data_IF_472142797998
#
_entry.id   IF_472142797998
#
_cell.length_a   1.000
_cell.length_b   1.000
_cell.length_c   1.000
_cell.angle_alpha   90.00
_cell.angle_beta   90.00
_cell.angle_gamma   90.00
#
_symmetry.space_group_name_H-M   'P 1'
#
loop_
_entity.id
_entity.type
_entity.pdbx_description
1 polymer ?
#
# COMPACT_ATOMS: atom_id res chain seq x y z
N UNK A 1 -13.87 -37.62 11.89
CA UNK A 1 -12.34 -37.07 11.17
C UNK A 1 -12.52 -37.00 10.20
N UNK A 2 -13.11 -35.89 9.87
CA UNK A 2 -13.24 -35.25 8.76
C UNK A 2 -12.21 -35.44 7.43
N UNK A 3 -12.50 -35.85 6.65
CA UNK A 3 -11.63 -35.70 5.19
C UNK A 3 -11.08 -33.91 4.86
N UNK A 4 -11.91 -33.45 5.25
CA UNK A 4 -11.29 -31.89 4.82
C UNK A 4 -10.45 -30.98 5.67
N UNK A 5 -9.95 -31.24 6.59
CA UNK A 5 -9.18 -31.10 7.84
C UNK A 5 -7.71 -31.35 7.19
N UNK A 6 -7.75 -32.52 6.44
CA UNK A 6 -6.43 -33.41 6.33
C UNK A 6 -5.99 -32.29 4.83
N UNK A 7 -6.98 -31.93 3.99
CA UNK A 7 -6.45 -31.74 2.43
C UNK A 7 -5.73 -30.29 2.75
N UNK A 8 -6.40 -29.60 3.66
CA UNK A 8 -6.09 -28.08 3.87
C UNK A 8 -4.39 -27.87 4.08
N UNK A 9 -4.44 -28.70 5.60
CA UNK A 9 -2.79 -29.17 6.08
C UNK A 9 -1.75 -29.46 4.91
N UNK A 10 -2.57 -30.32 3.68
CA UNK A 10 -1.16 -30.78 2.90
C UNK A 10 -1.03 -29.65 1.79
N UNK A 11 -2.03 -29.27 1.47
CA UNK A 11 -2.40 -27.64 0.28
C UNK A 11 -1.33 -26.71 1.48
N UNK A 12 -1.24 -26.55 2.79
CA UNK A 12 -0.73 -25.19 2.90
C UNK A 12 0.80 -25.37 3.62
N UNK A 13 1.15 -27.04 3.47
CA UNK A 13 2.58 -27.49 3.70
C UNK A 13 2.97 -27.29 2.26
N UNK A 14 2.46 -27.65 0.98
CA UNK A 14 3.28 -27.71 -0.12
C UNK A 14 2.96 -26.45 -0.12
N UNK A 15 2.43 -25.33 -0.25
CA UNK A 15 2.39 -24.10 -0.13
C UNK A 15 3.98 -23.40 0.33
N UNK A 16 3.89 -23.68 1.25
CA UNK A 16 5.40 -23.58 2.31
C UNK A 16 6.44 -23.98 1.71
N UNK A 17 6.67 -25.48 1.47
CA UNK A 17 7.63 -25.87 0.42
C UNK A 17 7.72 -24.45 -0.59
N UNK A 18 6.89 -24.84 -1.38
CA UNK A 18 7.03 -23.79 -2.89
C UNK A 18 8.07 -22.65 -2.56
N UNK A 19 6.74 -21.67 -1.38
CA UNK A 19 7.33 -20.81 -1.33
C UNK A 19 8.96 -20.82 -0.75
N UNK A 20 9.23 -21.48 0.31
CA UNK A 20 10.67 -21.58 0.42
C UNK A 20 11.92 -21.59 -0.55
N UNK A 21 10.90 -22.94 -1.75
CA UNK A 21 11.82 -23.32 -3.12
C UNK A 21 12.17 -21.86 -4.24
N UNK A 22 11.35 -20.83 -4.00
CA UNK A 22 11.18 -19.84 -5.47
C UNK A 22 11.85 -18.82 -4.89
N UNK A 23 12.94 -18.59 -5.62
CA UNK A 23 13.53 -17.32 -5.90
C UNK A 23 13.01 -16.27 -5.45
N UNK A 24 13.91 -15.11 -5.09
CA UNK A 24 13.39 -13.97 -4.76
C UNK A 24 12.73 -13.23 -6.09
N UNK A 25 11.97 -12.45 -5.78
CA UNK A 25 11.74 -11.29 -6.88
C UNK A 25 12.04 -9.67 -6.27
N UNK A 26 12.88 -8.94 -6.81
CA UNK A 26 13.10 -7.56 -6.57
C UNK A 26 12.75 -6.95 -7.91
N UNK A 27 11.71 -5.72 -7.37
CA UNK A 27 11.02 -4.88 -8.80
C UNK A 27 11.77 -3.51 -8.12
N UNK A 28 12.60 -2.92 -9.07
CA UNK A 28 12.21 -1.15 -9.61
C UNK A 28 11.02 -0.84 -9.87
N UNK A 29 10.31 0.03 -9.67
CA UNK A 29 9.27 0.76 -9.93
C UNK A 29 9.49 1.99 -9.86
N UNK A 30 9.50 2.79 -11.11
CA UNK A 30 9.52 4.52 -11.63
C UNK A 30 8.15 4.46 -11.79
N UNK A 31 8.30 6.16 -12.01
CA UNK A 31 6.71 6.77 -12.87
C UNK A 31 7.44 6.62 -13.88
N UNK A 32 8.38 6.92 -14.83
CA UNK A 32 8.59 6.76 -16.04
C UNK A 32 9.82 6.71 -16.58
N UNK A 33 9.55 6.40 -18.09
CA UNK A 33 11.31 5.91 -18.81
C UNK A 33 12.02 7.49 -18.23
N UNK A 34 13.32 6.95 -18.25
CA UNK A 34 14.54 7.95 -18.07
C UNK A 34 14.72 8.32 -16.56
N UNK A 35 14.44 7.72 -15.14
CA UNK A 35 14.35 7.74 -13.91
C UNK A 35 15.25 7.11 -13.50
N UNK A 36 15.95 6.35 -14.25
CA UNK A 36 17.31 5.55 -14.27
C UNK A 36 17.30 4.23 -13.49
N UNK A 37 16.12 3.26 -13.88
CA UNK A 37 15.50 2.20 -12.91
C UNK A 37 16.82 0.99 -14.14
N UNK A 38 17.04 0.96 -14.96
CA UNK A 38 18.20 -0.16 -15.64
C UNK A 38 19.61 0.35 -15.43
N UNK A 39 20.15 1.61 -14.19
CA UNK A 39 21.11 2.24 -14.22
C UNK A 39 21.24 1.91 -12.69
N UNK A 40 20.34 2.33 -12.17
CA UNK A 40 20.43 1.61 -10.48
C UNK A 40 20.29 -0.23 -10.31
N UNK A 41 20.08 -0.78 -11.39
CA UNK A 41 19.96 -2.31 -11.40
C UNK A 41 20.85 -2.70 -11.39
N UNK A 42 21.69 -2.08 -12.76
CA UNK A 42 22.76 -2.56 -12.97
C UNK A 42 24.23 -2.04 -11.84
N UNK A 43 23.96 -0.96 -10.98
CA UNK A 43 24.66 -0.51 -9.94
C UNK A 43 24.84 -1.59 -8.81
N UNK A 44 23.50 -2.38 -8.45
CA UNK A 44 23.28 -3.19 -7.45
C UNK A 44 23.67 -4.54 -7.85
N UNK A 45 23.93 -4.67 -9.27
CA UNK A 45 24.53 -6.19 -9.61
C UNK A 45 25.77 -5.72 -9.88
N UNK A 46 26.76 -4.88 -10.18
CA UNK A 46 27.82 -4.86 -9.61
C UNK A 46 28.70 -4.78 -7.98
N UNK A 47 27.20 -4.39 -7.02
CA UNK A 47 27.62 -4.47 -5.65
C UNK A 47 27.20 -6.39 -5.42
N UNK A 48 26.77 -7.09 -5.79
CA UNK A 48 26.22 -8.18 -6.18
C UNK A 48 28.08 -9.21 -6.03
N UNK A 49 28.02 -8.64 -7.57
CA UNK A 49 29.58 -9.50 -8.37
C UNK A 49 30.73 -9.07 -7.02
N UNK A 50 30.72 -7.68 -6.66
CA UNK A 50 31.84 -7.63 -5.37
C UNK A 50 31.50 -8.37 -4.32
N UNK A 51 30.68 -8.87 -3.60
CA UNK A 51 30.22 -9.73 -2.86
C UNK A 51 30.14 -11.16 -3.17
N UNK A 52 30.12 -11.84 -4.47
CA UNK A 52 31.18 -12.80 -4.87
C UNK A 52 29.67 -13.83 -5.20
N UNK A 53 28.42 -12.75 -5.40
CA UNK A 53 26.89 -13.27 -5.59
C UNK A 53 26.69 -13.70 -7.21
N UNK A 54 26.60 -15.02 -7.62
CA UNK A 54 26.43 -15.58 -9.23
C UNK A 54 25.03 -14.58 -9.77
N UNK A 55 25.13 -13.49 -9.78
CA UNK A 55 24.48 -12.82 -11.33
C UNK A 55 25.00 -12.23 -12.59
N UNK A 56 23.91 -12.61 -13.25
CA UNK A 56 24.06 -12.62 -14.67
C UNK A 56 22.83 -11.72 -15.58
N UNK A 57 23.18 -11.28 -16.46
CA UNK A 57 22.26 -10.28 -17.04
C UNK A 57 21.73 -11.66 -18.09
N UNK A 58 20.44 -11.77 -17.82
CA UNK A 58 19.41 -12.41 -18.89
C UNK A 58 18.71 -11.31 -20.07
N UNK A 59 18.43 -10.13 -19.70
CA UNK A 59 18.30 -9.50 -20.66
C UNK A 59 18.28 -8.16 -20.50
N UNK A 60 18.56 -6.89 -20.70
CA UNK A 60 18.49 -5.63 -20.32
C UNK A 60 18.42 -4.74 -21.77
N UNK A 61 17.63 -3.77 -21.47
CA UNK A 61 17.63 -2.15 -22.67
C UNK A 61 18.59 -1.00 -22.17
N UNK A 62 19.63 -0.66 -22.94
CA UNK A 62 20.21 0.30 -23.00
C UNK A 62 19.50 1.53 -22.91
N UNK A 63 19.01 1.47 -24.20
CA UNK A 63 18.16 2.85 -25.02
C UNK A 63 19.77 3.56 -25.54
N UNK A 64 20.59 3.00 -25.91
CA UNK A 64 21.83 3.29 -26.42
C UNK A 64 22.62 4.43 -25.47
N UNK A 65 22.07 4.32 -24.55
CA UNK A 65 22.80 5.48 -22.96
C UNK A 65 24.34 5.22 -23.05
N UNK A 66 25.42 5.73 -23.23
CA UNK A 66 26.59 5.52 -22.86
C UNK A 66 27.02 5.16 -21.56
N UNK A 67 26.44 5.90 -20.63
CA UNK A 67 26.88 5.69 -19.17
C UNK A 67 26.35 4.54 -18.35
N UNK A 68 24.98 4.12 -19.18
CA UNK A 68 24.11 2.67 -18.76
C UNK A 68 25.03 1.67 -19.70
N UNK A 69 25.82 1.98 -20.61
CA UNK A 69 26.10 0.69 -21.83
C UNK A 69 27.50 0.46 -20.65
N UNK A 70 28.05 1.22 -20.24
CA UNK A 70 29.19 1.46 -19.62
C UNK A 70 29.47 0.37 -18.62
N UNK A 71 28.17 0.12 -17.47
CA UNK A 71 28.07 -0.39 -16.85
C UNK A 71 27.36 -1.85 -16.89
N UNK A 72 27.33 -2.32 -18.17
CA UNK A 72 27.35 -3.79 -18.63
C UNK A 72 28.87 -4.68 -18.54
N UNK A 73 29.56 -3.79 -18.66
CA UNK A 73 31.29 -4.31 -18.53
C UNK A 73 31.62 -4.97 -17.04
N UNK A 74 31.94 -5.61 -17.31
CA UNK A 74 31.91 -6.71 -15.56
C UNK A 74 31.38 -7.49 -15.27
N UNK A 75 29.57 -7.54 -15.94
CA UNK A 75 28.69 -8.30 -15.54
C UNK A 75 28.59 -9.35 -16.66
N UNK A 76 28.71 -10.65 -15.70
CA UNK A 76 28.19 -12.10 -17.18
C UNK A 76 26.81 -11.75 -18.47
N UNK A 77 26.95 -12.10 -19.01
CA UNK A 77 25.76 -11.98 -19.93
C UNK A 77 24.81 -12.90 -20.63
N UNK A 78 24.18 -13.61 -20.63
CA UNK A 78 23.89 -14.72 -21.45
C UNK A 78 22.97 -14.28 -22.60
N UNK A 79 23.85 -14.54 -24.00
CA UNK A 79 23.73 -14.36 -25.09
C UNK A 79 21.88 -14.35 -25.36
N UNK A 80 21.59 -13.37 -25.77
CA UNK A 80 20.20 -13.33 -26.56
C UNK A 80 20.08 -14.11 -27.58
N UNK A 81 18.31 -14.66 -27.50
CA UNK A 81 18.25 -16.09 -28.58
C UNK A 81 17.90 -14.62 -29.80
N UNK A 82 18.18 -14.82 -31.28
CA UNK A 82 17.71 -14.34 -32.07
C UNK A 82 16.97 -15.46 -33.00
N UNK A 83 15.67 -14.65 -33.16
CA UNK A 83 14.65 -15.19 -33.92
C UNK A 83 14.18 -14.02 -34.95
N UNK A 84 13.90 -14.77 -36.61
CA UNK A 84 13.38 -14.40 -37.44
C UNK A 84 12.32 -14.01 -37.45
N UNK A 85 11.56 -12.82 -37.36
CA UNK A 85 9.68 -12.73 -37.33
C UNK A 85 9.44 -11.39 -38.26
N UNK A 86 8.50 -11.96 -39.35
CA UNK A 86 8.28 -10.69 -40.34
C UNK A 86 9.10 -10.62 -41.56
N UNK A 87 10.25 -11.14 -41.87
CA UNK A 87 11.56 -10.63 -42.19
C UNK A 87 12.56 -9.81 -41.71
N UNK A 88 12.62 -9.81 -40.36
CA UNK A 88 13.02 -9.05 -39.65
C UNK A 88 13.66 -9.94 -38.60
N UNK A 89 15.31 -9.90 -38.21
CA UNK A 89 16.01 -10.56 -37.15
C UNK A 89 15.17 -9.76 -35.73
N UNK A 90 14.84 -10.49 -34.85
CA UNK A 90 14.95 -9.32 -33.62
C UNK A 90 15.38 -10.68 -32.45
N UNK A 91 15.73 -9.77 -31.24
CA UNK A 91 16.56 -10.08 -30.10
C UNK A 91 15.68 -10.42 -29.00
N UNK A 92 15.64 -11.31 -28.65
CA UNK A 92 15.04 -11.87 -27.20
C UNK A 92 15.72 -12.62 -26.18
N UNK A 93 14.91 -12.77 -24.82
CA UNK A 93 15.68 -12.92 -23.89
C UNK A 93 15.60 -14.60 -24.07
N UNK A 94 16.59 -15.41 -23.87
CA UNK A 94 17.08 -16.41 -23.54
C UNK A 94 16.63 -17.27 -22.68
N UNK A 95 15.32 -17.37 -21.94
CA UNK A 95 14.50 -17.93 -20.87
C UNK A 95 15.16 -19.63 -20.72
N UNK A 96 15.35 -20.41 -21.87
CA UNK A 96 15.96 -21.99 -21.70
C UNK A 96 17.25 -22.04 -21.35
N UNK A 97 18.24 -20.99 -21.78
CA UNK A 97 19.49 -20.56 -20.97
C UNK A 97 19.52 -19.93 -19.51
N UNK A 98 18.98 -19.02 -19.10
CA UNK A 98 19.05 -18.78 -18.06
C UNK A 98 18.56 -19.83 -16.82
N UNK A 99 17.51 -20.99 -17.43
CA UNK A 99 17.19 -22.04 -16.07
C UNK A 99 17.97 -22.91 -16.59
N UNK A 100 18.83 -23.03 -17.70
CA UNK A 100 19.51 -24.10 -18.16
C UNK A 100 21.42 -23.70 -17.40
N UNK A 101 21.86 -22.37 -17.13
CA UNK A 101 22.84 -21.97 -16.55
C UNK A 101 22.86 -21.88 -14.61
N UNK A 102 21.18 -21.73 -14.70
CA UNK A 102 20.70 -21.49 -12.82
C UNK A 102 21.55 -20.45 -12.25
N UNK A 103 22.08 -19.56 -12.48
CA UNK A 103 22.65 -18.33 -11.33
C UNK A 103 21.74 -18.14 -10.51
N UNK A 104 22.22 -17.76 -9.52
CA UNK A 104 22.14 -17.00 -7.85
C UNK A 104 20.96 -16.08 -8.31
N UNK A 105 21.55 -14.89 -9.13
CA UNK A 105 20.45 -13.79 -9.86
C UNK A 105 20.20 -13.78 -10.98
N UNK A 106 19.46 -13.37 -11.83
CA UNK A 106 19.12 -12.84 -12.60
C UNK A 106 18.69 -11.64 -13.25
N UNK A 107 19.38 -10.97 -13.75
CA UNK A 107 18.68 -9.50 -14.48
C UNK A 107 17.88 -9.42 -15.37
N UNK A 108 16.62 -8.77 -15.71
CA UNK A 108 15.39 -9.00 -16.82
C UNK A 108 15.02 -7.60 -16.45
N UNK A 109 15.26 -6.85 -17.49
CA UNK A 109 14.75 -5.32 -18.00
C UNK A 109 13.31 -5.42 -19.09
N UNK A 110 12.70 -4.43 -18.62
CA UNK A 110 11.50 -4.03 -19.53
C UNK A 110 10.41 -5.48 -18.93
N UNK A 111 10.11 -5.52 -17.79
CA UNK A 111 9.07 -6.70 -17.17
C UNK A 111 7.65 -6.67 -18.04
N UNK A 112 6.67 -5.79 -18.63
CA UNK A 112 6.03 -5.11 -19.27
C UNK A 112 5.75 -5.59 -20.94
N UNK A 113 6.98 -5.84 -21.37
CA UNK A 113 7.40 -6.21 -22.84
C UNK A 113 6.36 -7.50 -23.14
N UNK A 114 6.39 -7.47 -24.74
CA UNK A 114 5.66 -8.48 -24.67
C UNK A 114 6.54 -9.13 -26.00
N UNK A 115 6.40 -10.19 -25.40
CA UNK A 115 7.06 -11.24 -26.39
C UNK A 115 6.77 -11.61 -27.73
N UNK A 116 8.07 -12.05 -28.97
CA UNK A 116 8.11 -11.98 -29.86
C UNK A 116 7.08 -13.42 -30.04
N UNK A 117 6.22 -13.32 -31.33
CA UNK A 117 5.04 -14.57 -31.55
C UNK A 117 5.87 -15.91 -31.71
N UNK A 118 5.80 -16.91 -31.02
CA UNK A 118 5.80 -18.45 -31.31
C UNK A 118 7.28 -18.39 -29.73
N UNK A 119 6.76 -17.46 -28.92
CA UNK A 119 7.81 -17.86 -27.21
C UNK A 119 6.81 -18.34 -26.68
N UNK A 120 7.61 -18.99 -25.84
CA UNK A 120 6.84 -20.04 -24.83
C UNK A 120 5.73 -19.10 -24.23
N UNK A 121 6.24 -17.85 -23.44
CA UNK A 121 4.76 -17.50 -23.09
C UNK A 121 5.12 -15.82 -23.81
N UNK A 122 3.78 -15.13 -23.54
CA UNK A 122 3.60 -14.30 -24.31
C UNK A 122 4.10 -12.80 -24.05
N UNK A 123 4.02 -12.69 -21.99
CA UNK A 123 4.73 -11.67 -21.81
C UNK A 123 5.86 -12.10 -20.88
N UNK A 124 6.82 -11.05 -20.92
CA UNK A 124 8.23 -11.33 -20.14
C UNK A 124 8.12 -11.26 -18.63
N UNK A 125 7.04 -10.68 -17.90
CA UNK A 125 6.95 -11.17 -16.76
C UNK A 125 6.12 -12.81 -16.66
N UNK A 126 5.95 -13.31 -17.61
CA UNK A 126 5.50 -15.06 -17.22
C UNK A 126 7.28 -15.75 -17.14
N UNK A 127 7.76 -15.35 -18.17
CA UNK A 127 9.23 -15.91 -18.32
C UNK A 127 10.34 -15.83 -16.72
N UNK A 128 9.74 -14.33 -16.31
CA UNK A 128 10.63 -14.03 -14.94
C UNK A 128 9.99 -14.71 -13.58
N UNK A 129 8.39 -15.22 -13.98
CA UNK A 129 7.73 -16.30 -13.15
C UNK A 129 8.64 -17.59 -13.10
N UNK A 130 8.51 -17.72 -14.81
CA UNK A 130 9.48 -19.23 -15.05
C UNK A 130 10.58 -19.72 -14.09
N UNK A 131 11.53 -18.25 -14.02
CA UNK A 131 12.62 -17.87 -13.57
C UNK A 131 12.88 -18.54 -11.82
N UNK A 132 12.14 -17.43 -10.99
CA UNK A 132 11.57 -18.08 -9.63
C UNK A 132 11.34 -19.25 -9.58
N UNK A 133 10.38 -19.91 -10.37
CA UNK A 133 9.83 -21.09 -9.87
C UNK A 133 10.84 -22.07 -10.32
N UNK A 134 11.88 -21.94 -10.88
CA UNK A 134 13.42 -22.55 -11.45
C UNK A 134 14.10 -22.58 -10.00
N UNK A 135 13.89 -21.75 -8.96
CA UNK A 135 14.31 -21.06 -7.82
C UNK A 135 15.92 -20.18 -8.02
N UNK A 136 15.67 -19.25 -8.91
CA UNK A 136 16.51 -18.54 -9.56
C UNK A 136 16.11 -16.59 -9.04
N UNK A 137 16.90 -16.32 -8.25
CA UNK A 137 16.09 -14.73 -8.15
C UNK A 137 16.45 -13.94 -8.98
N UNK A 138 15.17 -13.15 -8.99
CA UNK A 138 15.42 -12.11 -10.16
C UNK A 138 15.42 -10.36 -9.91
N UNK A 139 15.80 -9.78 -10.58
CA UNK A 139 16.16 -8.52 -10.17
C UNK A 139 15.09 -7.69 -11.74
N UNK A 140 14.59 -7.16 -11.57
CA UNK A 140 13.96 -6.19 -12.98
C UNK A 140 13.30 -4.81 -13.02
N UNK A 141 12.92 -4.18 -13.58
CA UNK A 141 12.15 -3.00 -13.51
C UNK A 141 11.18 -3.00 -14.57
N UNK A 142 10.68 -1.98 -13.93
CA UNK A 142 8.73 -1.49 -14.36
C UNK A 142 8.12 0.17 -14.37
N UNK A 143 7.71 0.45 -15.39
CA UNK A 143 6.90 1.68 -15.01
C UNK A 143 5.34 1.47 -14.55
N UNK A 144 5.21 2.41 -13.67
CA UNK A 144 4.10 2.60 -13.00
C UNK A 144 2.67 2.39 -14.08
N UNK A 145 2.85 2.99 -15.28
CA UNK A 145 1.92 3.00 -16.51
C UNK A 145 1.95 1.62 -16.82
N UNK A 146 2.21 0.73 -16.69
CA UNK A 146 2.38 -0.43 -17.31
C UNK A 146 1.36 -1.75 -16.32
N UNK A 147 1.18 -0.91 -14.81
CA UNK A 147 0.04 -1.50 -14.35
C UNK A 147 -1.38 -1.89 -14.68
N UNK A 148 -2.15 -3.01 -15.03
CA UNK A 148 -3.40 -2.55 -15.45
C UNK A 148 -4.17 -2.11 -14.52
N UNK A 149 -4.21 -2.07 -12.95
CA UNK A 149 -5.05 -0.88 -12.71
C UNK A 149 -5.47 0.43 -13.05
N UNK A 150 -4.12 0.88 -12.94
CA UNK A 150 -3.80 2.38 -13.60
C UNK A 150 -3.42 2.37 -15.10
N UNK A 151 -4.40 1.49 -15.77
CA UNK A 151 -3.93 2.43 -17.23
C UNK A 151 -5.39 3.29 -17.47
N UNK A 152 -6.43 2.86 -17.15
CA UNK A 152 -7.23 4.24 -17.57
C UNK A 152 -6.68 5.53 -16.87
N UNK A 153 -6.32 5.88 -15.74
CA UNK A 153 -5.77 6.83 -14.80
C UNK A 153 -4.74 7.31 -15.92
N UNK A 154 -3.85 6.36 -15.89
CA UNK A 154 -2.54 7.13 -16.68
C UNK A 154 -2.57 7.42 -18.25
N UNK A 155 -3.51 6.74 -19.11
CA UNK A 155 -4.06 7.21 -20.05
C UNK A 155 -4.99 8.68 -19.91
N UNK A 156 -5.61 8.84 -19.40
CA UNK A 156 -6.41 9.98 -19.05
C UNK A 156 -5.18 11.38 -19.10
N UNK A 157 -4.29 11.42 -18.04
CA UNK A 157 -3.29 12.41 -17.69
C UNK A 157 -2.15 12.56 -18.86
N UNK A 158 -2.39 11.01 -19.40
CA UNK A 158 -1.08 11.28 -20.66
C UNK A 158 -1.63 11.94 -22.10
N UNK A 159 -2.86 11.13 -21.98
CA UNK A 159 -3.27 11.28 -23.47
C UNK A 159 -2.63 10.13 -24.25
N UNK A 160 -1.66 8.89 -23.58
CA UNK A 160 -1.41 7.97 -24.85
C UNK A 160 -2.27 6.32 -24.17
N UNK A 161 -2.38 5.62 -25.20
CA UNK A 161 -2.77 4.40 -24.80
C UNK A 161 -1.54 3.79 -24.47
N UNK A 162 -1.60 2.60 -23.36
CA UNK A 162 -0.59 2.13 -23.36
C UNK A 162 -1.11 0.48 -23.35
N UNK A 163 -0.43 0.24 -24.49
CA UNK A 163 -0.97 -1.52 -25.14
C UNK A 163 0.08 -2.88 -24.33
N UNK A 164 1.37 -2.56 -23.63
CA UNK A 164 2.12 -3.54 -22.66
C UNK A 164 1.58 -3.34 -21.05
N UNK A 165 1.22 -4.34 -20.78
CA UNK A 165 0.65 -4.54 -19.55
C UNK A 165 1.00 -5.47 -18.43
N UNK A 166 0.95 -5.43 -16.81
CA UNK A 166 1.52 -6.54 -16.15
C UNK A 166 0.09 -5.93 -15.26
N UNK A 167 0.10 -7.53 -14.78
CA UNK A 167 -0.99 -7.76 -13.82
C UNK A 167 -0.05 -7.47 -12.26
N UNK A 168 -1.23 -6.14 -11.95
CA UNK A 168 -1.06 -5.88 -10.25
C UNK A 168 -0.58 -7.57 -9.14
N UNK A 169 -0.99 -8.65 -9.34
CA UNK A 169 -0.46 -9.64 -8.32
C UNK A 169 0.94 -9.77 -8.99
N UNK A 170 1.54 -9.13 -9.85
CA UNK A 170 2.96 -9.19 -10.01
C UNK A 170 3.97 -8.94 -8.67
N UNK A 171 3.28 -7.66 -8.67
CA UNK A 171 3.73 -6.46 -7.41
C UNK A 171 3.56 -7.65 -5.91
N UNK A 172 2.20 -7.99 -5.91
CA UNK A 172 2.30 -9.10 -5.02
C UNK A 172 2.89 -9.73 -4.25
N UNK A 173 3.39 -10.65 -5.49
CA UNK A 173 4.88 -11.68 -5.64
C UNK A 173 5.91 -10.91 -5.21
N UNK A 174 6.39 -9.91 -5.39
CA UNK A 174 7.40 -9.52 -5.17
C UNK A 174 7.98 -9.23 -4.05
N UNK A 175 9.22 -9.66 -3.51
CA UNK A 175 10.26 -9.65 -2.07
C UNK A 175 10.19 -8.44 -1.84
N UNK A 176 10.99 -7.66 -2.73
CA UNK A 176 10.98 -6.63 -2.15
C UNK A 176 10.47 -5.34 -3.64
N UNK A 177 10.58 -3.93 -3.16
CA UNK A 177 10.12 -2.80 -4.34
C UNK A 177 10.74 -1.83 -3.46
N UNK A 178 11.70 -1.68 -4.91
CA UNK A 178 12.34 -0.05 -5.14
C UNK A 178 11.69 0.91 -5.30
N UNK A 179 11.44 2.05 -4.88
CA UNK A 179 10.97 3.21 -5.82
C UNK A 179 12.24 3.89 -6.22
N UNK A 180 12.58 4.02 -7.84
CA UNK A 180 13.16 5.37 -7.79
C UNK A 180 12.10 6.21 -8.62
N UNK A 181 12.91 7.03 -7.60
CA UNK A 181 12.02 8.82 -8.08
C UNK A 181 12.82 9.82 -8.08
N UNK A 182 12.37 10.66 -9.07
CA UNK A 182 13.06 11.82 -9.98
C UNK A 182 12.27 13.16 -9.60
N UNK A 183 12.69 14.35 -9.22
CA UNK A 183 12.18 15.47 -9.86
C UNK A 183 11.86 15.97 -11.12
N UNK A 184 10.78 16.37 -11.46
CA UNK A 184 9.74 16.95 -12.61
C UNK A 184 11.49 17.54 -13.23
N UNK A 185 11.85 18.69 -13.15
CA UNK A 185 12.94 19.31 -13.42
C UNK A 185 13.89 18.58 -13.78
N UNK A 186 14.31 17.58 -13.14
CA UNK A 186 15.43 16.17 -13.29
C UNK A 186 15.08 16.02 -14.94
N UNK A 187 14.03 14.94 -14.80
CA UNK A 187 13.57 14.41 -15.49
C UNK A 187 13.33 15.32 -17.17
N UNK A 188 13.02 16.50 -16.94
CA UNK A 188 12.86 17.44 -18.20
C UNK A 188 14.71 18.16 -18.59
N UNK A 189 15.42 18.02 -17.69
CA UNK A 189 16.72 18.31 -17.77
C UNK A 189 17.30 17.13 -18.25
N UNK A 190 17.28 15.88 -17.81
CA UNK A 190 17.55 15.11 -18.59
C UNK A 190 17.19 14.31 -20.21
N UNK A 191 15.51 14.53 -20.07
CA UNK A 191 15.32 14.57 -21.37
C UNK A 191 16.15 15.55 -22.48
N UNK A 192 15.72 16.78 -21.82
CA UNK A 192 16.77 17.93 -23.13
C UNK A 192 17.73 17.52 -23.26
N UNK A 193 18.95 16.90 -22.45
CA UNK A 193 19.68 16.43 -22.42
C UNK A 193 19.91 15.74 -23.38
N UNK A 194 19.05 14.62 -23.84
CA UNK A 194 19.38 14.18 -24.90
C UNK A 194 19.51 12.76 -24.63
N UNK A 195 18.91 12.64 -23.16
CA UNK A 195 19.55 11.10 -22.20
C UNK A 195 18.12 9.81 -22.32
N UNK A 196 17.17 10.29 -22.74
CA UNK A 196 15.78 9.78 -22.65
C UNK A 196 15.19 9.32 -23.64
N UNK A 197 15.35 10.33 -24.44
CA UNK A 197 14.88 10.01 -26.09
C UNK A 197 16.10 10.66 -27.06
N UNK A 198 15.82 10.40 -28.53
CA UNK A 198 16.61 11.08 -29.64
C UNK A 198 16.55 12.55 -29.60
N UNK A 199 17.37 13.59 -30.24
CA UNK A 199 17.04 15.04 -30.16
C UNK A 199 15.75 14.98 -30.80
N UNK A 200 15.64 14.31 -32.11
CA UNK A 200 14.15 14.52 -33.00
C UNK A 200 12.73 14.35 -32.04
N UNK A 201 12.69 13.41 -31.20
CA UNK A 201 11.77 13.40 -30.59
C UNK A 201 11.24 14.25 -29.19
N UNK A 202 12.67 14.57 -28.90
CA UNK A 202 13.00 15.50 -27.86
C UNK A 202 11.71 16.83 -27.48
N UNK A 203 11.11 17.47 -28.31
CA UNK A 203 10.33 18.60 -28.62
C UNK A 203 8.69 17.98 -28.38
N UNK A 204 8.61 16.97 -29.23
CA UNK A 204 7.50 16.58 -29.12
C UNK A 204 6.92 15.89 -27.67
N UNK A 205 7.95 14.92 -26.98
CA UNK A 205 8.09 14.82 -25.53
C UNK A 205 7.41 15.52 -24.85
N UNK A 206 8.33 17.31 -25.15
CA UNK A 206 8.24 17.74 -24.04
C UNK A 206 6.74 18.70 -23.90
N UNK A 207 5.83 18.25 -25.39
CA UNK A 207 4.80 19.17 -25.69
C UNK A 207 3.84 17.82 -25.11
N UNK A 208 4.06 16.59 -25.23
CA UNK A 208 3.22 16.09 -24.73
C UNK A 208 3.41 14.96 -23.12
N UNK A 209 4.26 14.02 -23.45
CA UNK A 209 3.84 12.87 -21.66
C UNK A 209 4.89 13.61 -20.78
N UNK A 210 6.03 14.24 -21.25
CA UNK A 210 6.83 15.64 -19.79
C UNK A 210 6.44 17.10 -20.14
N UNK A 211 5.77 16.98 -19.63
CA UNK A 211 5.17 17.96 -19.05
C UNK A 211 5.27 17.91 -17.29
N UNK A 212 5.35 19.32 -16.75
CA UNK A 212 5.49 19.15 -14.94
C UNK A 212 4.87 18.84 -14.47
N UNK A 213 2.77 19.26 -14.66
CA UNK A 213 1.65 18.85 -14.24
C UNK A 213 1.20 16.84 -14.62
N UNK A 214 2.06 16.60 -16.04
CA UNK A 214 1.46 14.96 -15.76
C UNK A 214 2.67 14.18 -15.06
N UNK A 215 3.77 14.48 -15.21
CA UNK A 215 4.93 14.38 -13.98
C UNK A 215 4.86 14.33 -12.91
N UNK A 216 4.46 15.00 -12.24
CA UNK A 216 3.73 15.18 -10.37
C UNK A 216 2.89 14.83 -10.76
N UNK A 217 1.60 13.74 -10.94
CA UNK A 217 0.55 13.48 -10.93
C UNK A 217 1.04 11.63 -11.33
N UNK A 218 1.81 11.73 -12.16
CA UNK A 218 2.44 10.32 -12.35
C UNK A 218 3.59 9.97 -10.76
N UNK A 219 4.35 10.91 -10.90
CA UNK A 219 4.84 10.29 -9.07
C UNK A 219 4.01 10.52 -8.33
N UNK A 220 2.87 11.32 -7.66
CA UNK A 220 1.92 10.72 -6.97
C UNK A 220 1.71 9.37 -7.19
N UNK A 221 1.00 8.99 -8.37
CA UNK A 221 0.04 7.43 -8.03
C UNK A 221 1.13 6.29 -7.92
N UNK A 222 2.98 6.86 -8.37
CA UNK A 222 3.75 5.78 -8.54
C UNK A 222 4.05 5.91 -6.93
N UNK A 223 4.06 6.84 -5.90
CA UNK A 223 4.35 6.86 -4.32
C UNK A 223 3.30 6.17 -3.64
N UNK A 224 1.90 6.75 -4.29
CA UNK A 224 0.62 5.65 -3.93
C UNK A 224 0.69 4.43 -3.91
N UNK A 225 0.69 3.70 -4.81
CA UNK A 225 1.15 2.26 -5.08
C UNK A 225 2.26 1.99 -3.85
N UNK A 226 3.44 2.25 -3.95
CA UNK A 226 4.18 1.63 -3.21
C UNK A 226 4.13 1.82 -1.89
N UNK A 227 3.54 2.76 -1.33
CA UNK A 227 2.82 2.53 -0.17
C UNK A 227 1.49 2.02 0.46
N UNK A 228 0.83 1.69 -0.62
CA UNK A 228 -0.09 0.65 -0.13
C UNK A 228 0.16 -1.00 -0.89
N UNK A 229 1.26 -1.25 -1.62
CA UNK A 229 1.97 -2.12 -1.44
C UNK A 229 2.62 -2.62 0.02
N UNK A 230 3.15 -1.46 0.20
CA UNK A 230 3.67 -2.28 1.82
C UNK A 230 3.10 -1.92 2.94
N UNK A 231 1.99 -1.16 2.97
CA UNK A 231 0.95 -1.71 3.82
C UNK A 231 0.56 -2.60 3.95
N UNK A 232 0.21 -3.47 2.69
CA UNK A 232 -0.28 -4.88 2.68
C UNK A 232 0.94 -5.58 2.97
N UNK A 233 2.03 -5.53 3.03
CA UNK A 233 3.05 -6.46 3.08
C UNK A 233 2.86 -6.23 4.36
N UNK A 234 3.25 -5.07 5.58
CA UNK A 234 3.27 -4.87 6.60
C UNK A 234 2.35 -5.72 7.51
N UNK A 235 0.83 -5.40 6.71
CA UNK A 235 -0.44 -6.51 7.09
C UNK A 235 0.03 -7.61 7.11
N UNK A 236 0.45 -8.30 6.24
CA UNK A 236 0.98 -9.49 6.00
C UNK A 236 1.88 -10.01 6.99
N UNK A 237 3.00 -9.76 7.03
CA UNK A 237 4.28 -9.83 7.68
C UNK A 237 4.37 -9.48 9.45
N UNK A 238 3.88 -8.30 9.63
CA UNK A 238 3.85 -7.72 11.21
C UNK A 238 2.50 -8.43 11.79
N UNK A 239 2.90 -8.95 13.01
CA UNK A 239 1.91 -9.96 13.78
C UNK A 239 0.64 -8.94 14.28
N UNK A 240 -0.54 -8.74 14.32
CA UNK A 240 -1.33 -7.97 14.83
C UNK A 240 -0.74 -7.55 16.47
N UNK A 241 -0.09 -8.25 17.02
CA UNK A 241 0.07 -7.54 18.41
C UNK A 241 1.61 -6.26 17.93
N UNK A 242 1.88 -6.41 16.86
CA UNK A 242 3.33 -5.47 16.52
C UNK A 242 2.54 -4.39 15.88
N UNK A 243 1.40 -4.10 15.32
CA UNK A 243 1.65 -3.41 14.15
C UNK A 243 0.72 -1.69 15.30
N UNK A 244 1.28 -1.12 14.89
CA UNK A 244 0.84 0.03 14.95
C UNK A 244 -0.83 0.00 14.80
N UNK A 245 -1.48 -0.16 15.24
CA UNK A 245 -3.08 -0.40 15.28
C UNK A 245 -3.84 1.08 14.64
N UNK A 246 -4.28 1.05 12.96
CA UNK A 246 -4.69 2.81 13.04
C UNK A 246 -5.63 2.98 13.86
N UNK A 247 -4.96 3.94 14.28
CA UNK A 247 -6.17 4.91 15.83
C UNK A 247 -7.64 4.88 15.12
N UNK A 248 -8.91 4.87 16.13
CA UNK A 248 -9.87 4.45 15.89
C UNK A 248 -10.36 5.09 16.99
N UNK A 249 -11.31 6.16 17.20
CA UNK A 249 -11.58 7.29 18.26
C UNK A 249 -12.84 6.81 18.23
N UNK A 250 -13.26 6.67 19.90
CA UNK A 250 -15.25 6.94 19.90
C UNK A 250 -14.93 7.62 21.30
N UNK A 251 -15.99 8.78 20.46
CA UNK A 251 -16.49 9.41 21.58
C UNK A 251 -17.81 9.16 22.44
N UNK A 252 -17.63 8.95 23.50
CA UNK A 252 -18.63 8.74 24.28
C UNK A 252 -19.46 9.93 24.82
N UNK A 253 -20.90 10.18 24.75
CA UNK A 253 -21.32 11.66 25.04
C UNK A 253 -22.50 11.33 25.77
N UNK A 254 -22.95 11.83 26.32
CA UNK A 254 -23.90 12.21 27.10
C UNK A 254 -25.14 13.13 26.89
N UNK A 255 -26.55 13.41 27.60
CA UNK A 255 -27.52 14.09 27.23
C UNK A 255 -27.05 15.23 28.48
N UNK A 256 -25.83 15.96 28.89
CA UNK A 256 -25.35 16.81 29.06
C UNK A 256 -24.61 17.82 28.24
N UNK A 257 -25.30 18.65 27.58
CA UNK A 257 -25.02 19.64 26.16
C UNK A 257 -23.14 20.38 26.10
N UNK A 258 -23.12 21.07 27.34
CA UNK A 258 -21.89 21.40 27.26
C UNK A 258 -20.70 20.54 27.26
N UNK A 259 -20.42 19.28 28.11
CA UNK A 259 -19.54 18.49 28.14
C UNK A 259 -19.39 17.37 26.83
N UNK A 260 -20.51 17.18 26.45
CA UNK A 260 -20.88 16.47 25.02
C UNK A 260 -20.04 17.58 23.55
N UNK A 261 -20.75 18.62 24.19
CA UNK A 261 -19.71 19.44 23.01
C UNK A 261 -18.37 19.23 22.98
N UNK A 262 -17.42 19.82 23.95
CA UNK A 262 -16.35 19.89 24.30
C UNK A 262 -15.75 18.04 24.19
N UNK A 263 -16.31 17.50 24.19
CA UNK A 263 -16.02 15.71 24.08
C UNK A 263 -16.07 15.83 22.41
N UNK A 264 -16.66 15.90 21.39
CA UNK A 264 -17.34 15.93 20.16
C UNK A 264 -16.01 16.59 19.63
N UNK A 265 -15.66 18.31 20.02
CA UNK A 265 -14.66 18.48 19.03
C UNK A 265 -13.26 18.28 19.38
N UNK A 266 -12.71 18.47 20.93
CA UNK A 266 -11.37 17.24 21.06
C UNK A 266 -11.21 15.94 20.02
N UNK A 267 -12.52 15.43 20.53
CA UNK A 267 -12.09 14.20 19.47
C UNK A 267 -12.08 13.96 18.25
N UNK A 268 -12.73 15.05 17.63
CA UNK A 268 -13.06 15.15 16.20
C UNK A 268 -11.17 16.12 15.45
N UNK A 269 -10.76 16.71 16.69
CA UNK A 269 -9.64 17.32 16.54
C UNK A 269 -8.22 16.22 16.47
N UNK A 270 -8.55 15.18 17.51
CA UNK A 270 -7.62 13.83 17.54
C UNK A 270 -7.46 13.01 16.73
N UNK A 271 -8.83 12.75 15.88
CA UNK A 271 -9.11 12.18 15.00
C UNK A 271 -8.53 12.99 13.34
N UNK A 272 -8.58 14.19 13.73
CA UNK A 272 -8.06 14.77 12.53
C UNK A 272 -6.16 15.00 12.41
N UNK A 273 -5.55 14.78 13.56
CA UNK A 273 -4.55 14.75 13.93
C UNK A 273 -3.80 13.65 13.40
N UNK A 274 -4.53 12.23 13.96
CA UNK A 274 -4.04 10.92 13.29
C UNK A 274 -5.00 10.28 12.14
N UNK A 275 -5.76 11.58 11.48
CA UNK A 275 -6.27 10.84 10.09
C UNK A 275 -6.97 9.33 10.10
N UNK A 276 -7.52 9.65 11.25
CA UNK A 276 -8.57 8.52 11.70
C UNK A 276 -10.06 8.62 11.58
N UNK A 277 -10.68 7.67 11.08
CA UNK A 277 -11.69 7.24 10.83
C UNK A 277 -12.10 7.44 12.89
N UNK A 278 -13.60 8.30 13.41
CA UNK A 278 -14.05 8.28 14.75
C UNK A 278 -15.49 8.03 14.66
N UNK A 279 -15.80 7.38 15.97
CA UNK A 279 -17.46 6.96 16.36
C UNK A 279 -17.96 7.93 17.30
N UNK A 280 -19.13 8.47 17.59
CA UNK A 280 -19.48 9.15 18.87
C UNK A 280 -20.56 8.40 18.68
N UNK A 281 -20.84 7.54 20.08
CA UNK A 281 -21.52 6.93 20.82
C UNK A 281 -22.50 7.67 21.35
N UNK A 282 -24.32 7.57 21.51
CA UNK A 282 -24.58 7.63 22.64
C UNK A 282 -25.23 6.60 23.02
N UNK A 283 -25.42 6.22 24.30
CA UNK A 283 -25.98 5.42 24.60
C UNK A 283 -27.22 5.95 25.81
N UNK A 284 -28.08 5.65 25.68
CA UNK A 284 -29.74 5.80 26.42
C UNK A 284 -30.20 5.13 27.21
N UNK A 285 -29.71 5.59 28.40
CA UNK A 285 -30.27 4.84 29.48
C UNK A 285 -32.57 5.07 29.59
N UNK A 286 -32.79 3.70 30.62
CA UNK A 286 -34.13 4.04 30.98
C UNK A 286 -34.32 5.40 31.67
N UNK A 287 -33.90 5.61 32.70
CA UNK A 287 -33.49 7.05 33.40
C UNK A 287 -33.38 8.35 32.66
N UNK A 288 -33.24 8.09 31.31
CA UNK A 288 -33.38 8.91 30.08
C UNK A 288 -34.73 8.65 28.66
N UNK A 289 -35.48 8.50 29.66
CA UNK A 289 -36.62 7.98 28.66
C UNK A 289 -36.93 8.78 28.08
N UNK A 290 -37.52 9.56 26.56
CA UNK A 290 -37.88 10.64 25.72
C UNK A 290 -39.26 10.76 26.78
N UNK A 291 -40.12 10.50 27.28
CA UNK A 291 -41.08 10.82 27.59
C UNK A 291 -40.85 11.45 29.38
N UNK A 292 -39.36 11.29 29.40
CA UNK A 292 -38.97 12.44 31.18
C UNK A 292 -37.94 13.33 30.87
N UNK A 293 -37.00 13.36 29.66
CA UNK A 293 -36.58 14.63 29.34
C UNK A 293 -36.77 16.21 28.83
N UNK A 294 -36.51 16.71 29.82
CA UNK A 294 -37.28 18.52 29.23
C UNK A 294 -37.02 18.66 28.18
N UNK A 295 -37.61 19.02 27.60
CA UNK A 295 -37.63 19.54 25.80
C UNK A 295 -36.21 20.25 25.52
N UNK A 296 -35.73 20.84 26.49
CA UNK A 296 -34.54 21.90 25.96
C UNK A 296 -33.35 20.75 26.20
N UNK A 297 -33.04 19.70 27.25
CA UNK A 297 -31.85 18.81 26.68
C UNK A 297 -32.31 17.67 25.25
N UNK A 298 -33.41 17.57 24.82
CA UNK A 298 -33.78 17.13 23.89
C UNK A 298 -33.30 17.78 22.28
N UNK A 299 -33.12 19.25 22.20
CA UNK A 299 -33.15 20.07 20.93
C UNK A 299 -31.22 20.33 21.47
N UNK A 300 -30.85 20.51 22.29
CA UNK A 300 -29.32 19.99 22.41
C UNK A 300 -28.42 19.04 22.22
N UNK A 301 -29.29 17.67 22.40
CA UNK A 301 -28.57 16.91 21.94
C UNK A 301 -28.32 16.35 20.40
N UNK A 302 -29.97 17.21 19.53
CA UNK A 302 -29.87 16.95 18.05
C UNK A 302 -28.79 17.82 17.78
N UNK A 303 -28.48 18.56 18.14
CA UNK A 303 -27.88 19.67 17.51
C UNK A 303 -26.18 18.93 17.98
N UNK A 304 -25.97 18.63 19.19
CA UNK A 304 -24.63 17.76 18.93
C UNK A 304 -24.06 16.59 18.07
N UNK A 305 -25.38 15.81 17.83
CA UNK A 305 -25.54 14.72 16.61
C UNK A 305 -25.10 15.53 15.31
N UNK A 306 -25.60 16.58 15.17
CA UNK A 306 -25.46 17.38 13.92
C UNK A 306 -23.97 17.74 13.79
N UNK A 307 -23.64 18.47 14.97
CA UNK A 307 -22.36 18.51 14.98
C UNK A 307 -21.20 17.56 14.91
N UNK A 308 -21.37 16.41 15.20
CA UNK A 308 -20.98 14.87 15.41
C UNK A 308 -20.48 15.11 13.61
N UNK A 309 -21.43 14.44 13.13
CA UNK A 309 -21.74 14.66 11.77
C UNK A 309 -21.44 15.59 10.41
N UNK A 310 -21.13 16.79 11.00
CA UNK A 310 -20.73 18.06 10.16
C UNK A 310 -19.06 17.87 10.78
N UNK A 311 -18.24 17.25 11.83
CA UNK A 311 -16.98 17.20 11.86
C UNK A 311 -16.89 15.55 11.17
N UNK A 312 -17.50 14.88 10.07
CA UNK A 312 -17.55 13.54 9.71
C UNK A 312 -17.13 12.21 10.82
N UNK A 313 -17.71 12.83 12.04
CA UNK A 313 -18.23 11.34 12.58
C UNK A 313 -19.15 10.40 12.10
N UNK A 314 -18.99 8.73 12.31
CA UNK A 314 -20.13 7.98 12.11
C UNK A 314 -20.74 7.96 13.94
N UNK A 315 -22.18 8.11 13.49
CA UNK A 315 -23.00 8.17 14.58
C UNK A 315 -23.66 7.16 15.06
N UNK A 316 -23.46 6.43 16.20
CA UNK A 316 -24.08 5.28 17.00
C UNK A 316 -25.24 5.54 18.53
N UNK A 317 -26.28 5.03 18.04
CA UNK A 317 -27.34 5.10 19.12
C UNK A 317 -27.83 4.08 19.66
N UNK A 318 -27.70 3.73 21.25
CA UNK A 318 -28.09 2.57 21.56
C UNK A 318 -28.96 3.00 23.00
N UNK A 319 -29.90 2.02 22.98
CA UNK A 319 -31.02 1.86 23.93
C UNK A 319 -30.04 0.97 25.28
N UNK A 320 -29.57 1.37 26.39
CA UNK A 320 -29.24 0.35 27.47
C UNK A 320 -29.02 0.96 28.45
N UNK A 321 -29.34 0.13 29.45
CA UNK A 321 -29.37 0.90 30.92
C UNK A 321 -27.56 -0.26 31.43
N UNK A 322 -27.43 -0.55 31.13
CA UNK A 322 -25.44 -1.15 30.71
C UNK A 322 -24.54 0.11 30.06
N UNK A 323 -24.83 0.76 30.49
CA UNK A 323 -23.94 1.82 29.72
C UNK A 323 -22.56 1.86 29.62
N UNK A 324 -21.66 0.50 30.61
CA UNK A 324 -20.30 0.77 30.38
C UNK A 324 -20.00 -0.58 29.16
N UNK A 325 -20.76 -1.84 29.65
CA UNK A 325 -21.29 -2.99 29.02
C UNK A 325 -21.20 -2.38 27.45
N UNK A 326 -22.22 -1.79 27.22
CA UNK A 326 -22.33 -1.34 25.67
C UNK A 326 -21.35 -0.20 24.77
N UNK A 327 -20.32 0.22 25.67
CA UNK A 327 -19.00 0.90 25.60
C UNK A 327 -18.55 -0.02 25.01
N UNK A 328 -17.97 -1.00 25.70
CA UNK A 328 -16.85 -1.96 25.36
C UNK A 328 -17.53 -2.77 24.12
N UNK A 329 -18.49 -3.29 24.33
CA UNK A 329 -18.86 -3.96 23.15
C UNK A 329 -19.61 -3.25 21.97
N UNK A 330 -19.40 -2.31 21.60
CA UNK A 330 -19.23 -1.35 20.22
C UNK A 330 -16.90 -1.26 19.96
N UNK A 331 -16.87 -0.90 21.17
CA UNK A 331 -15.71 -0.54 21.08
C UNK A 331 -14.94 -2.19 20.39
N UNK A 332 -15.08 -3.21 20.78
CA UNK A 332 -14.90 -4.53 20.39
C UNK A 332 -15.23 -4.53 19.09
N UNK A 333 -16.18 -4.31 18.32
CA UNK A 333 -17.05 -4.66 17.69
C UNK A 333 -16.51 -3.63 16.15
N UNK A 334 -16.12 -2.15 16.16
CA UNK A 334 -15.72 -1.31 15.68
C UNK A 334 -14.14 -1.50 16.13
N UNK A 335 -13.66 -2.27 16.57
CA UNK A 335 -11.97 -2.43 16.64
C UNK A 335 -11.40 -0.56 17.39
N UNK A 336 -12.01 -0.49 17.98
CA UNK A 336 -11.49 1.34 18.77
C UNK A 336 -10.64 0.99 19.84
N UNK A 337 -9.24 1.63 19.14
CA UNK A 337 -8.07 1.91 20.20
C UNK A 337 -8.44 3.04 21.48
N UNK A 338 -9.03 3.91 21.06
CA UNK A 338 -8.96 5.40 22.15
C UNK A 338 -10.57 5.74 22.49
N UNK A 339 -10.60 5.06 23.06
CA UNK A 339 -12.03 5.92 24.37
C UNK A 339 -11.95 7.38 24.72
N UNK A 340 -12.46 8.19 23.79
CA UNK A 340 -12.77 9.64 24.45
C UNK A 340 -13.89 9.87 25.14
N UNK A 341 -13.70 10.36 26.63
CA UNK A 341 -14.61 10.81 27.75
C UNK A 341 -14.71 12.42 27.97
N UNK A 342 -16.00 12.94 28.36
CA UNK A 342 -16.43 14.01 29.15
C UNK A 342 -15.66 13.95 30.70
N UNK A 343 -14.89 15.14 31.28
CA UNK A 343 -14.84 15.03 32.71
C UNK A 343 -15.86 14.95 33.34
N UNK A 344 -16.84 14.29 34.63
CA UNK A 344 -17.78 14.40 35.04
C UNK A 344 -18.19 15.84 35.79
N UNK A 345 -18.36 16.50 35.48
CA UNK A 345 -19.01 17.12 36.30
C UNK A 345 -19.97 16.69 38.04
N UNK A 346 -19.42 17.05 38.96
CA UNK A 346 -20.29 16.10 39.68
C UNK A 346 -20.90 16.95 41.36
N UNK A 347 -21.98 17.13 42.05
CA UNK A 347 -22.23 17.31 42.75
C UNK A 347 -22.10 15.91 43.99
N UNK A 348 -21.23 16.38 45.60
CA UNK A 348 -20.49 15.18 46.63
C UNK A 348 -21.34 13.86 46.15
N UNK A 349 -23.05 13.58 46.01
CA UNK A 349 -23.55 12.66 46.07
C UNK A 349 -23.48 11.54 45.28
N UNK A 350 -23.49 12.47 43.63
CA UNK A 350 -23.37 11.87 42.50
C UNK A 350 -21.71 11.09 42.07
N UNK A 351 -21.77 11.27 43.18
CA UNK A 351 -19.95 10.77 42.99
C UNK A 351 -20.14 9.09 43.21
N UNK A 352 -20.37 8.86 44.19
CA UNK A 352 -20.91 7.33 44.75
C UNK A 352 -21.49 6.83 43.50
N UNK A 353 -22.02 7.05 42.71
CA UNK A 353 -23.16 6.26 42.08
C UNK A 353 -22.50 5.94 40.29
N UNK A 354 -21.45 7.47 40.00
CA UNK A 354 -21.02 7.78 38.84
C UNK A 354 -19.78 6.97 39.17
N UNK A 355 -19.02 6.87 40.28
CA UNK A 355 -17.40 6.79 39.89
C UNK A 355 -17.69 4.95 40.17
N UNK A 356 -18.79 4.59 40.52
CA UNK A 356 -19.03 3.15 39.75
C UNK A 356 -18.84 2.41 38.56
N UNK A 357 -19.75 2.89 38.06
CA UNK A 357 -19.83 2.95 36.69
C UNK A 357 -18.61 3.44 35.44
N UNK A 358 -17.91 4.13 36.57
CA UNK A 358 -15.99 5.03 35.73
C UNK A 358 -15.46 3.89 36.50
N UNK A 359 -15.15 3.34 37.47
CA UNK A 359 -14.28 2.45 37.89
C UNK A 359 -14.54 1.26 37.40
N UNK A 360 -15.83 0.74 36.74
CA UNK A 360 -16.19 -0.40 36.12
C UNK A 360 -15.61 -0.47 34.75
N UNK A 361 -15.85 0.58 34.15
CA UNK A 361 -14.97 1.04 32.43
C UNK A 361 -13.28 1.59 32.75
N UNK A 362 -13.24 1.83 33.61
CA UNK A 362 -11.24 1.89 34.13
C UNK A 362 -11.03 0.44 34.40
N UNK A 363 -11.92 -0.59 34.91
CA UNK A 363 -11.19 -1.95 35.14
C UNK A 363 -11.47 -2.86 34.09
N UNK A 364 -12.68 -2.80 33.18
CA UNK A 364 -12.58 -3.60 31.91
C UNK A 364 -11.79 -2.80 30.71
N UNK A 365 -11.45 -1.61 30.77
CA UNK A 365 -10.69 -1.01 29.91
C UNK A 365 -9.07 -1.82 30.18
N UNK A 366 -8.60 -1.67 31.65
CA UNK A 366 -7.52 -1.77 32.11
C UNK A 366 -7.09 -3.56 31.61
N UNK A 367 -8.30 -4.69 31.31
CA UNK A 367 -8.19 -5.81 30.46
C UNK A 367 -8.06 -5.64 28.83
N UNK A 368 -7.96 -4.76 28.17
CA UNK A 368 -7.85 -4.21 26.64
C UNK A 368 -6.68 -3.30 27.09
N UNK A 369 -6.61 -3.80 25.66
CA UNK A 369 -5.44 -2.83 24.96
C UNK A 369 -5.70 -1.49 24.19
N UNK A 370 -6.74 -0.62 24.99
CA UNK A 370 -7.59 0.00 25.15
C UNK A 370 -7.39 1.78 25.47
N UNK A 371 -6.72 2.46 25.14
CA UNK A 371 -6.34 4.12 25.85
C UNK A 371 -7.72 4.75 26.19
N UNK A 372 -7.54 5.21 27.25
CA UNK A 372 -8.98 6.28 27.86
C UNK A 372 -8.60 7.69 27.86
N UNK A 373 -9.10 8.61 27.34
CA UNK A 373 -8.91 10.01 27.14
C UNK A 373 -9.95 10.92 28.23
N UNK A 374 -9.73 11.45 28.82
CA UNK A 374 -10.86 11.98 29.62
C UNK A 374 -10.81 13.49 29.12
N UNK A 375 -11.62 14.09 28.48
CA UNK A 375 -11.76 15.63 27.81
C UNK A 375 -12.22 16.33 28.78
N UNK A 376 -11.62 17.37 28.95
CA UNK A 376 -12.42 18.93 30.18
C UNK A 376 -12.29 19.76 29.03
#
# INVERSE_FOLDING_TARGET
MEPDQKDTSVKDFIELVKKSRRGKLKIYIGMSAGVGKTYRMLQEAHALLKNGIDIQIGYIETHNRAETHALLAGIPVISRRKTFYKGRELEEMDLQAIINRHPEVAIVDELAHSNIEGSKNSKRWQDVMDILEAGISVITAINIQHLESLNEEIEDITGIPITERVPDKILEVADEIVNIDLTADELIARLKEGKIYDKAKVETALQNFFRNEKILQLREIALKEVAHHLERKIDIEVPKQIKLRPERFLACISSNSETAKIVIRKTARLASYYRSPWIVLYVQSSSESLERIKLDKQRHLINNFKLATELGAELIKIKSDEITKTIMKVAEEKEVTTICIGKPHLNLWQVILRTAIFNELLNKIAATETDLVILS
#
